data_IF_213568503341
#
_entry.id   IF_213568503341
#
_cell.length_a   1.000
_cell.length_b   1.000
_cell.length_c   1.000
_cell.angle_alpha   90.00
_cell.angle_beta   90.00
_cell.angle_gamma   90.00
#
_symmetry.space_group_name_H-M   'P 1'
#
loop_
_entity.id
_entity.type
_entity.pdbx_description
1 polymer ?
#
# COMPACT_ATOMS: atom_id res chain seq x y z
N UNK A 1 26.75 20.79 -4.95
CA UNK A 1 26.27 19.70 -4.22
C UNK A 1 25.79 18.81 -4.88
N UNK A 2 26.75 17.79 -4.72
CA UNK A 2 25.76 16.46 -5.75
C UNK A 2 24.61 15.61 -5.50
N UNK A 3 23.56 16.08 -6.41
CA UNK A 3 22.24 15.36 -6.41
C UNK A 3 22.95 13.96 -6.69
N UNK A 4 23.21 12.77 -5.71
CA UNK A 4 22.78 11.59 -5.86
C UNK A 4 21.97 10.88 -6.61
N UNK A 5 21.97 11.02 -7.59
CA UNK A 5 21.07 10.43 -8.82
C UNK A 5 20.97 9.02 -8.32
N UNK A 6 19.89 8.59 -7.93
CA UNK A 6 19.45 7.34 -7.91
C UNK A 6 18.90 6.64 -9.07
N UNK A 7 19.94 5.84 -9.49
CA UNK A 7 20.09 5.52 -11.12
C UNK A 7 18.59 5.06 -11.72
N UNK A 8 18.32 5.49 -12.38
CA UNK A 8 16.84 5.88 -12.93
C UNK A 8 17.20 4.39 -13.93
N UNK A 9 17.09 2.58 -13.17
CA UNK A 9 17.03 1.92 -14.56
C UNK A 9 15.15 1.87 -14.37
N UNK A 10 15.08 1.59 -15.98
CA UNK A 10 14.03 1.64 -16.18
C UNK A 10 12.64 2.52 -15.47
N UNK A 11 12.05 3.02 -16.44
CA UNK A 11 10.76 3.75 -16.35
C UNK A 11 9.47 2.82 -15.04
N UNK A 12 9.76 2.65 -13.97
CA UNK A 12 9.43 1.92 -12.85
C UNK A 12 8.32 3.50 -12.27
N UNK A 13 6.90 2.86 -13.06
CA UNK A 13 5.80 3.56 -12.19
C UNK A 13 5.69 3.25 -11.07
N UNK A 14 5.52 4.56 -10.23
CA UNK A 14 5.18 4.11 -8.88
C UNK A 14 3.76 5.29 -8.51
N UNK A 15 2.97 4.41 -7.63
CA UNK A 15 1.58 4.99 -7.16
C UNK A 15 1.63 5.79 -5.74
N UNK A 16 1.93 7.30 -6.21
CA UNK A 16 2.35 7.51 -4.66
C UNK A 16 1.30 7.19 -3.72
N UNK A 17 1.15 7.41 -2.28
CA UNK A 17 0.01 7.72 -1.24
C UNK A 17 0.17 8.43 -0.14
N UNK A 18 0.10 8.78 0.83
CA UNK A 18 0.20 8.81 2.18
C UNK A 18 -0.58 8.04 2.96
N UNK A 19 -0.33 7.09 3.40
CA UNK A 19 -1.23 5.82 4.13
C UNK A 19 -0.54 5.51 5.43
N UNK A 20 -1.51 5.62 6.70
CA UNK A 20 -1.38 4.41 7.89
C UNK A 20 0.17 3.51 7.73
N UNK A 21 1.34 3.40 7.98
CA UNK A 21 1.95 2.05 7.88
C UNK A 21 2.92 2.08 9.15
N UNK A 22 3.51 0.57 9.39
CA UNK A 22 4.53 0.29 10.25
C UNK A 22 5.38 -0.94 9.88
N UNK A 23 6.45 -0.76 10.22
CA UNK A 23 7.28 -1.77 9.99
C UNK A 23 7.33 -2.96 10.94
N UNK A 24 7.14 -3.85 10.79
CA UNK A 24 7.21 -5.35 11.78
C UNK A 24 7.89 -6.19 11.76
N UNK A 25 7.94 -6.78 12.85
CA UNK A 25 9.44 -8.25 12.51
C UNK A 25 7.84 -9.41 12.65
N UNK A 26 6.85 -9.78 12.34
CA UNK A 26 5.76 -10.95 12.01
C UNK A 26 4.65 -10.29 11.37
N UNK A 27 3.84 -11.38 10.86
CA UNK A 27 3.25 -11.27 9.73
C UNK A 27 2.25 -11.05 10.75
N UNK A 28 1.03 -9.85 10.51
CA UNK A 28 -0.10 -9.88 10.80
C UNK A 28 -1.52 -10.70 10.45
N UNK A 29 -1.06 -10.76 9.43
CA UNK A 29 -2.09 -12.16 8.61
C UNK A 29 -1.67 -13.28 8.14
N UNK A 30 -1.86 -13.99 7.51
CA UNK A 30 -1.44 -15.02 6.47
C UNK A 30 -1.61 -14.37 4.87
N UNK A 31 -0.65 -15.11 4.10
CA UNK A 31 -1.00 -14.89 2.59
C UNK A 31 -2.47 -14.99 1.99
N UNK A 32 -2.93 -15.77 2.47
CA UNK A 32 -4.34 -16.65 2.26
C UNK A 32 -4.66 -14.75 2.54
N UNK A 33 -5.24 -14.40 3.86
CA UNK A 33 -5.86 -13.35 4.10
C UNK A 33 -5.70 -12.20 3.51
N UNK A 34 -4.28 -12.07 3.63
CA UNK A 34 -4.05 -10.72 2.94
C UNK A 34 -4.46 -10.64 1.24
N UNK A 35 -4.46 -12.14 0.41
CA UNK A 35 -5.16 -11.69 -0.85
C UNK A 35 -6.41 -11.60 -0.36
N UNK A 36 -7.19 -12.27 0.06
CA UNK A 36 -8.77 -12.11 0.42
C UNK A 36 -9.43 -10.47 0.49
N UNK A 37 -7.96 -10.26 1.93
CA UNK A 37 -8.35 -8.47 1.58
C UNK A 37 -8.31 -8.06 0.34
N UNK A 38 -7.06 -8.38 0.20
CA UNK A 38 -7.07 -7.06 -1.37
C UNK A 38 -7.94 -7.10 -2.64
N UNK A 39 -8.98 -8.19 -2.69
CA UNK A 39 -10.00 -8.58 -3.71
C UNK A 39 -11.19 -8.25 -3.11
N UNK A 40 -11.29 -8.22 -1.56
CA UNK A 40 -12.55 -7.48 -0.93
C UNK A 40 -12.54 -6.05 -1.24
N UNK A 41 -11.40 -5.42 -1.04
CA UNK A 41 -11.25 -4.26 -1.22
C UNK A 41 -11.28 -3.02 -2.31
N UNK A 42 -10.76 -4.22 -3.31
CA UNK A 42 -11.23 -3.85 -4.97
C UNK A 42 -12.71 -3.67 -5.63
N UNK A 43 -13.50 -4.72 -4.80
CA UNK A 43 -15.07 -4.66 -5.09
C UNK A 43 -15.14 -3.02 -4.38
N UNK A 44 -15.03 -2.93 -3.12
CA UNK A 44 -15.32 -1.90 -2.25
C UNK A 44 -15.16 -0.58 -2.71
N UNK A 45 -13.76 -0.50 -3.15
CA UNK A 45 -13.20 0.59 -4.03
C UNK A 45 -13.99 0.77 -5.17
N UNK A 46 -14.28 -0.30 -6.31
CA UNK A 46 -15.35 -0.52 -7.60
C UNK A 46 -15.93 -1.09 -7.44
N UNK A 47 -17.01 -0.57 -7.01
CA UNK A 47 -18.46 -1.36 -7.42
C UNK A 47 -18.73 -1.31 -8.64
N UNK A 48 -19.26 -2.44 -8.95
CA UNK A 48 -19.62 -2.98 -10.65
C UNK A 48 -21.17 -1.51 -10.58
N UNK A 49 -21.19 -1.40 -12.03
CA UNK A 49 -22.29 -0.39 -11.48
C UNK A 49 -23.82 -0.43 -11.60
N UNK A 50 -23.97 -1.57 -10.96
CA UNK A 50 -25.43 -2.02 -10.38
C UNK A 50 -25.04 -1.74 -8.64
N UNK A 51 -26.44 -1.17 -8.41
CA UNK A 51 -27.01 -0.72 -7.16
C UNK A 51 -26.76 -2.07 -6.39
N UNK A 52 -25.98 -1.95 -5.23
CA UNK A 52 -25.84 -2.61 -4.27
C UNK A 52 -26.99 -3.24 -3.68
N UNK A 53 -27.42 -5.06 -3.49
CA UNK A 53 -28.52 -5.27 -2.74
C UNK A 53 -28.41 -4.65 -1.56
N UNK A 54 -29.44 -4.74 -0.60
CA UNK A 54 -29.19 -4.05 0.54
C UNK A 54 -28.71 -5.19 1.70
N UNK A 55 -28.61 -6.63 1.11
CA UNK A 55 -27.51 -7.53 1.88
C UNK A 55 -26.06 -7.16 1.92
N UNK A 56 -25.43 -6.79 0.52
CA UNK A 56 -24.44 -6.69 0.25
C UNK A 56 -23.84 -4.97 1.23
N UNK A 57 -24.89 -4.24 1.57
CA UNK A 57 -24.81 -2.91 1.79
C UNK A 57 -24.47 -3.34 3.40
N UNK A 58 -24.96 -4.23 3.67
CA UNK A 58 -25.20 -4.82 5.29
C UNK A 58 -24.15 -5.18 5.71
N UNK A 59 -23.16 -6.19 4.82
CA UNK A 59 -22.25 -6.68 4.79
C UNK A 59 -21.07 -6.19 5.01
N UNK A 60 -20.86 -5.19 4.40
CA UNK A 60 -19.77 -3.92 3.77
C UNK A 60 -20.02 -2.85 5.02
N UNK A 61 -20.67 -2.29 5.91
CA UNK A 61 -20.81 -2.16 7.09
C UNK A 61 -20.38 -3.26 8.06
N UNK A 62 -20.72 -4.02 8.19
CA UNK A 62 -19.89 -5.24 9.38
C UNK A 62 -18.27 -5.10 9.07
N UNK A 63 -18.46 -5.53 7.83
CA UNK A 63 -16.49 -5.50 7.71
C UNK A 63 -16.08 -4.27 8.01
N UNK A 64 -16.63 -2.70 7.55
CA UNK A 64 -16.03 -1.72 8.11
C UNK A 64 -16.12 -1.60 9.62
N UNK A 65 -17.07 -1.97 10.11
CA UNK A 65 -16.70 -2.20 11.83
C UNK A 65 -15.77 -3.08 11.90
N UNK A 66 -15.90 -4.24 11.75
CA UNK A 66 -15.02 -5.42 11.98
C UNK A 66 -13.86 -4.71 11.76
N UNK A 67 -13.13 -4.12 11.05
CA UNK A 67 -12.25 -3.51 10.19
C UNK A 67 -11.33 -2.82 11.79
N UNK A 68 -12.09 -1.53 12.11
CA UNK A 68 -11.76 -0.60 13.33
C UNK A 68 -11.99 -1.26 14.83
N UNK A 69 -12.55 -2.35 14.71
CA UNK A 69 -12.33 -3.36 15.63
C UNK A 69 -11.26 -4.11 16.09
N UNK A 70 -10.66 -4.72 14.98
CA UNK A 70 -9.28 -5.70 14.37
C UNK A 70 -8.30 -3.91 14.71
N UNK A 71 -8.59 -2.83 14.21
CA UNK A 71 -7.19 -1.90 14.13
C UNK A 71 -7.76 -0.72 14.93
N UNK A 72 -7.57 -0.92 16.33
CA UNK A 72 -8.27 0.19 17.25
C UNK A 72 -7.36 1.73 17.02
N UNK A 73 -6.07 1.59 16.74
CA UNK A 73 -4.78 2.46 16.94
C UNK A 73 -4.49 2.46 15.50
N UNK A 74 -4.86 3.29 14.17
CA UNK A 74 -3.77 3.22 12.84
C UNK A 74 -2.49 4.08 13.77
N UNK A 75 -1.45 3.50 12.71
CA UNK A 75 -0.27 4.13 12.57
C UNK A 75 -0.02 5.65 12.49
N UNK A 76 0.97 6.05 12.73
CA UNK A 76 0.66 7.81 11.58
C UNK A 76 1.10 7.18 10.51
N UNK A 77 0.43 8.21 9.37
CA UNK A 77 0.62 8.34 8.16
C UNK A 77 1.79 8.04 7.55
N UNK A 78 2.85 7.67 6.65
CA UNK A 78 3.88 8.55 5.93
C UNK A 78 3.75 8.33 4.43
N UNK A 79 4.50 9.22 3.82
CA UNK A 79 4.68 8.90 2.30
C UNK A 79 4.89 7.82 1.92
N UNK A 80 4.22 7.30 0.83
CA UNK A 80 4.70 5.94 0.47
C UNK A 80 4.59 5.82 -1.40
N UNK A 81 5.50 5.23 -1.60
CA UNK A 81 5.57 5.15 -3.19
C UNK A 81 5.28 3.66 -3.46
N UNK A 82 4.66 3.23 -4.05
CA UNK A 82 4.43 1.44 -4.37
C UNK A 82 4.33 1.61 -5.83
N UNK A 83 5.83 0.65 -5.90
CA UNK A 83 5.85 -0.24 -7.79
C UNK A 83 5.15 -1.38 -7.51
N UNK A 84 5.64 -2.05 -8.88
CA UNK A 84 5.31 -3.59 -8.56
C UNK A 84 6.55 -4.76 -7.92
N UNK A 85 7.37 -4.40 -8.50
CA UNK A 85 8.63 -4.98 -7.66
C UNK A 85 9.17 -4.04 -5.96
N UNK A 86 9.28 -3.10 -6.17
CA UNK A 86 9.47 -2.49 -4.78
C UNK A 86 8.65 -1.28 -4.69
N UNK A 87 9.26 -0.71 -3.19
CA UNK A 87 8.52 0.65 -2.71
C UNK A 87 9.22 1.21 -2.17
N UNK A 88 9.21 2.10 -1.77
CA UNK A 88 9.65 3.62 -1.10
C UNK A 88 8.57 4.38 -0.31
N UNK A 89 9.27 4.42 0.99
CA UNK A 89 8.84 5.29 2.08
C UNK A 89 9.42 6.04 3.10
N UNK A 90 8.47 6.97 3.85
CA UNK A 90 9.61 7.43 4.56
C UNK A 90 9.59 6.89 6.59
N UNK A 91 10.59 6.73 7.06
CA UNK A 91 10.39 6.17 8.44
C UNK A 91 11.96 7.19 9.17
N UNK A 92 11.12 7.26 10.07
CA UNK A 92 11.89 7.93 11.36
C UNK A 92 12.67 7.49 11.82
N UNK A 93 13.26 6.15 12.00
CA UNK A 93 13.86 5.48 12.26
C UNK A 93 14.50 4.59 11.12
N UNK A 94 15.80 4.38 10.98
CA UNK A 94 16.96 3.63 9.91
C UNK A 94 16.64 2.27 10.06
N UNK A 95 16.78 1.67 8.95
CA UNK A 95 16.37 -0.14 8.81
C UNK A 95 17.57 -0.76 8.07
N UNK A 96 18.05 -1.71 8.35
CA UNK A 96 19.15 -2.35 7.91
C UNK A 96 19.04 -2.94 6.69
N UNK A 97 19.53 -2.35 5.59
CA UNK A 97 19.74 -3.50 4.32
C UNK A 97 20.09 -4.84 4.41
N UNK A 98 19.12 -5.97 3.65
CA UNK A 98 19.26 -7.08 3.86
C UNK A 98 17.75 -7.38 4.58
N UNK A 99 17.63 -6.93 5.81
CA UNK A 99 16.91 -7.05 7.02
C UNK A 99 15.21 -7.13 6.28
N UNK A 100 14.95 -8.46 6.30
CA UNK A 100 13.48 -9.17 5.89
C UNK A 100 12.13 -8.53 7.21
N UNK A 101 11.50 -8.33 7.15
CA UNK A 101 9.75 -8.04 7.61
C UNK A 101 8.62 -8.09 7.14
N UNK A 102 7.76 -6.95 7.47
CA UNK A 102 6.50 -6.87 7.21
C UNK A 102 6.42 -5.11 7.00
N UNK A 103 5.54 -4.47 5.86
CA UNK A 103 4.94 -3.23 6.30
C UNK A 103 4.11 -3.72 6.30
N UNK A 104 3.21 -3.60 7.34
CA UNK A 104 1.71 -3.44 7.84
C UNK A 104 1.17 -2.07 7.52
N UNK A 105 0.26 -1.79 6.65
CA UNK A 105 -0.35 -0.79 5.89
C UNK A 105 -1.70 -0.89 5.58
N UNK A 106 -2.49 0.06 5.24
CA UNK A 106 -3.78 0.71 5.27
C UNK A 106 -4.22 0.80 4.01
N UNK A 107 -4.42 0.66 3.24
CA UNK A 107 -4.52 0.61 1.74
C UNK A 107 -5.28 1.03 1.41
N UNK A 108 -7.08 1.34 2.34
CA UNK A 108 -8.03 2.24 2.27
C UNK A 108 -8.00 3.45 3.81
N UNK A 109 -8.45 4.46 3.04
CA UNK A 109 -8.89 5.47 4.32
C UNK A 109 -10.17 5.31 4.88
N UNK A 110 -11.00 4.29 3.88
CA UNK A 110 -12.54 4.29 4.45
C UNK A 110 -11.93 2.54 5.41
N UNK A 111 -11.21 1.91 4.70
CA UNK A 111 -11.22 0.25 5.28
C UNK A 111 -9.81 0.71 6.20
N UNK A 112 -10.04 1.11 8.02
CA UNK A 112 -9.12 1.13 8.52
C UNK A 112 -9.03 -0.66 8.81
N UNK A 113 -7.81 -1.30 7.98
CA UNK A 113 -7.24 -2.71 8.31
C UNK A 113 -5.91 -2.45 7.88
N UNK A 114 -4.65 -2.78 8.80
CA UNK A 114 -3.59 -3.14 8.51
C UNK A 114 -3.42 -4.47 7.49
N UNK A 115 -2.93 -4.21 6.73
CA UNK A 115 -2.12 -5.32 5.72
C UNK A 115 -0.64 -5.56 5.80
N UNK A 116 -0.03 -7.07 6.23
CA UNK A 116 1.08 -6.99 6.19
C UNK A 116 1.83 -7.44 4.91
N UNK A 117 2.21 -6.48 4.06
CA UNK A 117 3.49 -6.99 2.83
C UNK A 117 4.80 -7.54 3.03
N UNK A 118 4.99 -8.49 2.79
CA UNK A 118 6.56 -9.71 3.25
C UNK A 118 7.00 -8.74 2.44
N UNK A 119 8.49 -8.08 2.97
CA UNK A 119 9.30 -7.30 2.27
C UNK A 119 11.10 -7.69 2.35
N UNK A 120 11.90 -7.46 1.92
CA UNK A 120 13.49 -7.15 1.96
C UNK A 120 13.96 -5.50 2.11
N UNK A 121 14.32 -4.47 2.91
CA UNK A 121 15.33 -3.69 2.52
C UNK A 121 16.18 -4.11 2.11
N UNK A 122 15.89 -3.15 0.83
CA UNK A 122 17.03 -2.79 -0.33
C UNK A 122 18.48 -1.40 -0.01
N UNK A 123 17.43 -0.48 0.72
CA UNK A 123 18.37 0.43 1.17
C UNK A 123 17.75 1.63 1.97
N UNK A 124 18.42 2.16 2.59
CA UNK A 124 18.18 3.41 3.81
C UNK A 124 18.59 4.59 3.61
N UNK A 125 18.74 5.58 2.89
CA UNK A 125 18.89 6.93 2.96
C UNK A 125 18.18 8.00 3.80
N UNK A 126 19.69 8.66 4.84
CA UNK A 126 19.37 9.79 5.23
C UNK A 126 18.85 10.80 4.47
N UNK A 127 17.28 11.77 4.90
CA UNK A 127 16.91 12.85 4.18
C UNK A 127 16.36 13.63 5.67
N UNK A 128 17.40 14.45 5.67
CA UNK A 128 17.52 15.53 6.81
C UNK A 128 17.01 14.79 7.98
N UNK A 129 15.52 15.00 8.93
CA UNK A 129 15.49 14.02 10.39
C UNK A 129 14.75 12.75 9.66
N UNK A 130 14.50 12.71 8.24
CA UNK A 130 14.28 11.15 8.31
C UNK A 130 14.78 10.40 7.24
N UNK A 131 14.42 9.06 6.94
CA UNK A 131 15.07 8.02 6.21
C UNK A 131 13.92 7.47 4.98
N UNK A 132 14.75 7.51 4.10
CA UNK A 132 14.19 7.36 2.73
C UNK A 132 14.28 5.87 2.42
N UNK A 133 13.31 4.64 3.19
CA UNK A 133 13.51 3.41 2.78
C UNK A 133 13.15 2.91 1.40
N UNK A 134 13.49 2.48 1.19
CA UNK A 134 13.54 1.35 -0.67
C UNK A 134 13.61 -0.24 0.05
N UNK A 135 12.51 -1.08 -0.18
CA UNK A 135 12.28 -2.14 0.02
C UNK A 135 11.97 -3.12 -1.08
N UNK A 136 11.95 -4.31 -1.50
CA UNK A 136 11.53 -5.10 -2.61
C UNK A 136 10.51 -6.26 -1.90
N UNK A 137 9.59 -6.63 -2.97
CA UNK A 137 8.45 -7.32 -2.57
C UNK A 137 9.03 -8.80 -2.18
N UNK A 138 8.72 -9.65 -1.07
CA UNK A 138 9.17 -10.83 -0.66
C UNK A 138 7.95 -11.78 -1.45
N UNK A 139 7.34 -11.74 -2.49
CA UNK A 139 5.69 -13.03 -2.73
C UNK A 139 5.78 -13.80 -2.57
N UNK A 140 5.44 -14.95 -1.43
CA UNK A 140 5.50 -15.93 -0.67
C UNK A 140 4.22 -16.97 -1.49
N UNK A 141 3.49 -16.38 -2.66
CA UNK A 141 2.02 -17.00 -3.24
C UNK A 141 2.10 -15.95 -4.08
N UNK A 142 1.93 -16.58 -5.57
CA UNK A 142 1.60 -15.65 -6.55
C UNK A 142 0.35 -14.83 -6.53
N UNK A 143 -0.51 -15.27 -6.14
CA UNK A 143 -1.95 -15.03 -5.63
C UNK A 143 -1.65 -14.03 -4.85
N UNK A 144 -1.31 -13.60 -3.94
CA UNK A 144 -1.01 -12.59 -3.54
C UNK A 144 -0.64 -11.24 -4.52
N UNK A 145 0.47 -11.44 -4.68
CA UNK A 145 0.92 -10.54 -5.99
C UNK A 145 -0.56 -9.85 -6.90
N UNK A 146 -0.20 -10.98 -7.58
CA UNK A 146 -1.97 -11.01 -8.48
C UNK A 146 -2.63 -9.80 -8.06
N UNK A 147 -3.04 -9.96 -7.08
CA UNK A 147 -4.34 -9.50 -6.25
C UNK A 147 -3.56 -7.84 -5.76
N UNK A 148 -2.19 -7.68 -5.31
CA UNK A 148 -1.86 -6.48 -5.05
C UNK A 148 -1.65 -5.48 -6.40
N UNK A 149 -1.06 -6.27 -7.29
CA UNK A 149 -0.77 -5.70 -8.48
C UNK A 149 -2.07 -5.44 -9.05
N UNK A 150 -3.32 -5.60 -9.17
CA UNK A 150 -4.78 -5.04 -9.53
C UNK A 150 -5.07 -4.10 -8.93
N UNK A 151 -4.83 -3.97 -7.70
CA UNK A 151 -5.30 -3.11 -6.46
C UNK A 151 -4.18 -1.51 -7.17
N UNK A 152 -3.03 -2.08 -6.94
CA UNK A 152 -1.84 -1.01 -7.71
C UNK A 152 -2.25 -0.19 -9.11
N UNK A 153 -2.79 -1.29 -10.24
CA UNK A 153 -3.23 -0.81 -11.43
C UNK A 153 -4.10 0.18 -11.41
N UNK A 154 -5.76 -0.29 -10.63
CA UNK A 154 -6.62 0.47 -10.40
C UNK A 154 -6.43 1.95 -10.10
N UNK A 155 -5.45 1.83 -9.24
CA UNK A 155 -5.34 3.36 -8.22
C UNK A 155 -4.35 4.63 -9.26
N UNK A 156 -3.48 3.77 -9.74
CA UNK A 156 -2.75 4.11 -10.81
C UNK A 156 -3.28 4.53 -11.78
N UNK A 157 -4.78 4.16 -12.40
CA UNK A 157 -5.74 4.62 -13.49
C UNK A 157 -6.44 5.64 -13.18
N UNK A 158 -6.72 5.76 -11.58
CA UNK A 158 -7.31 6.57 -11.38
C UNK A 158 -6.79 8.00 -10.96
N UNK A 159 -4.96 7.98 -10.28
CA UNK A 159 -4.84 8.63 -10.13
C UNK A 159 -3.97 9.55 -11.69
N UNK A 160 -3.74 8.90 -12.59
CA UNK A 160 -4.01 9.52 -14.24
C UNK A 160 -4.96 10.16 -14.65
N UNK A 161 -6.17 9.73 -14.24
CA UNK A 161 -7.52 10.48 -15.12
C UNK A 161 -7.64 11.89 -14.12
N UNK A 162 -7.21 11.78 -12.76
CA UNK A 162 -7.24 12.98 -11.80
C UNK A 162 -5.94 14.33 -12.37
N UNK A 163 -5.36 13.63 -12.71
CA UNK A 163 -3.89 14.63 -13.20
C UNK A 163 -4.69 14.73 -14.60
N UNK A 164 -4.91 14.62 -15.01
CA UNK A 164 -5.45 14.38 -16.52
C UNK A 164 -6.53 15.70 -16.68
N UNK A 165 -7.37 15.16 -15.49
CA UNK A 165 -8.86 16.30 -15.25
C UNK A 165 -8.14 17.43 -14.62
N UNK A 166 -7.49 17.86 -13.90
CA UNK A 166 -6.96 18.95 -13.73
C UNK A 166 -6.07 19.80 -14.54
N UNK A 167 -5.40 19.43 -15.38
CA UNK A 167 -5.14 20.06 -16.27
C UNK A 167 -5.70 20.44 -17.82
N UNK A 168 -6.96 20.01 -17.08
CA UNK A 168 -8.01 21.16 -18.51
C UNK A 168 -9.02 22.01 -17.81
N UNK A 169 -8.77 22.67 -15.91
CA UNK A 169 -9.49 23.14 -15.50
C UNK A 169 -8.58 24.47 -15.21
N UNK A 170 -7.29 24.53 -15.88
CA UNK A 170 -6.19 25.47 -15.67
C UNK A 170 -6.54 26.53 -16.72
#
# INVERSE_FOLDING_TARGET
>A
MSASNLSASAESFYVPATLPLRWSSQPGQSALEATRYLQVLMLLEHPEDDEPDPLQRRLDLQLLWLGRLLTPHTPAPADVQFGLDDLLWTSTQPLLAGQQGWLDVSLSHEFAYLISLPLEIIAAEPQGDTWQIRARYLWPQQSLREAFERVLFSRHRVHIRTLRGASLDS
#
